data_IF_598020803234
#
_entry.id   IF_598020803234
#
_cell.length_a   1.000
_cell.length_b   1.000
_cell.length_c   1.000
_cell.angle_alpha   90.00
_cell.angle_beta   90.00
_cell.angle_gamma   90.00
#
_symmetry.space_group_name_H-M   'P 1'
#
loop_
_entity.id
_entity.type
_entity.pdbx_description
1 polymer ?
#
# COMPACT_ATOMS: atom_id res chain seq x y z
N UNK A 1 -3.94 -30.82 -22.18
CA UNK A 1 -2.69 -30.61 -21.27
C UNK A 1 -3.13 -29.41 -20.77
N UNK A 2 -2.92 -29.34 -19.46
CA UNK A 2 -2.48 -28.25 -18.30
C UNK A 2 -1.91 -27.08 -18.85
N UNK A 3 -2.54 -26.02 -19.50
CA UNK A 3 -1.41 -24.72 -19.55
C UNK A 3 -0.88 -24.46 -18.32
N UNK A 4 0.38 -24.67 -18.45
CA UNK A 4 1.30 -23.67 -17.13
C UNK A 4 0.49 -22.60 -17.09
N UNK A 5 0.08 -22.61 -15.39
CA UNK A 5 -0.99 -21.04 -15.01
C UNK A 5 0.12 -20.39 -15.48
N UNK A 6 0.06 -18.99 -15.35
CA UNK A 6 1.10 -18.01 -15.69
C UNK A 6 1.34 -17.21 -14.25
N UNK A 7 2.27 -17.17 -13.86
CA UNK A 7 3.02 -16.39 -12.62
C UNK A 7 1.95 -15.20 -12.47
N UNK A 8 1.47 -14.68 -11.40
CA UNK A 8 0.68 -14.02 -11.38
C UNK A 8 1.36 -12.29 -11.46
N UNK A 9 0.52 -11.51 -11.49
CA UNK A 9 1.67 -10.04 -11.60
C UNK A 9 1.31 -9.34 -10.58
N UNK A 10 2.79 -8.70 -10.12
CA UNK A 10 2.78 -8.29 -8.97
C UNK A 10 2.19 -6.11 -9.24
N UNK A 11 1.34 -6.43 -8.39
CA UNK A 11 0.11 -4.81 -8.27
C UNK A 11 1.26 -4.05 -8.36
N UNK A 12 0.89 -2.69 -8.63
CA UNK A 12 1.55 -1.50 -8.12
C UNK A 12 1.38 -0.77 -7.00
N UNK A 13 2.13 -0.13 -6.74
CA UNK A 13 1.92 0.51 -4.82
C UNK A 13 0.45 0.74 -4.83
N UNK A 14 0.14 1.77 -6.22
CA UNK A 14 -1.51 2.50 -6.20
C UNK A 14 -2.77 1.68 -5.98
N UNK A 15 -1.99 0.46 -6.78
CA UNK A 15 -3.21 -1.25 -6.88
C UNK A 15 -3.64 -1.58 -5.97
N UNK A 16 -2.15 -1.15 -4.48
CA UNK A 16 -2.30 -2.17 -3.56
C UNK A 16 -2.56 -1.50 -2.26
N UNK A 17 -2.79 0.25 -2.53
CA UNK A 17 -3.12 0.69 -0.90
C UNK A 17 -3.47 1.76 -1.72
N UNK A 18 -4.31 2.83 -1.35
CA UNK A 18 -5.17 4.14 -1.08
C UNK A 18 -4.87 5.49 -0.14
N UNK A 19 -4.81 6.12 -0.44
CA UNK A 19 -4.93 7.46 0.41
C UNK A 19 -6.12 7.78 1.15
N UNK A 20 -6.39 7.78 2.45
CA UNK A 20 -7.73 7.72 3.26
C UNK A 20 -7.76 8.44 4.90
N UNK A 21 -8.04 9.48 4.60
CA UNK A 21 -8.12 10.87 5.77
C UNK A 21 -8.96 10.72 7.04
N UNK A 22 -9.48 9.12 7.10
CA UNK A 22 -9.88 8.48 8.35
C UNK A 22 -9.00 7.43 9.17
N UNK A 23 -8.15 7.28 8.30
CA UNK A 23 -6.77 6.38 8.47
C UNK A 23 -5.71 7.48 9.37
N UNK A 24 -5.27 6.75 10.29
CA UNK A 24 -4.37 7.82 11.21
C UNK A 24 -2.86 7.50 10.81
N UNK A 25 -2.45 7.14 9.59
CA UNK A 25 -1.50 6.95 8.54
C UNK A 25 -2.25 7.58 7.57
N UNK A 26 -3.08 7.65 7.21
CA UNK A 26 -3.86 7.86 5.74
C UNK A 26 -3.38 7.04 4.78
N UNK A 27 -3.65 5.86 5.42
CA UNK A 27 -3.22 4.95 4.31
C UNK A 27 -4.35 3.88 4.41
N UNK A 28 -5.58 3.54 3.24
CA UNK A 28 -5.60 1.92 3.17
C UNK A 28 -5.27 1.02 2.16
N UNK A 29 -5.09 -0.90 2.82
CA UNK A 29 -5.21 -1.87 1.62
C UNK A 29 -6.26 -1.96 0.55
N UNK A 30 -5.97 -1.95 -0.67
CA UNK A 30 -7.07 -2.40 -1.84
C UNK A 30 -6.25 -3.31 -2.49
N UNK A 31 -7.50 -4.42 -1.81
CA UNK A 31 -7.01 -6.00 -1.79
C UNK A 31 -8.41 -5.95 -2.84
N UNK A 32 -8.15 -5.86 -3.84
CA UNK A 32 -9.07 -7.22 -5.22
C UNK A 32 -10.33 -6.07 -5.60
N UNK A 33 -10.71 -5.04 -5.31
CA UNK A 33 -11.74 -4.49 -5.39
C UNK A 33 -12.58 -4.46 -3.98
N UNK A 34 -12.25 -5.52 -2.94
CA UNK A 34 -12.46 -5.38 -1.64
C UNK A 34 -12.12 -4.26 -0.66
N UNK A 35 -12.90 -3.58 -0.36
CA UNK A 35 -12.42 -2.54 0.88
C UNK A 35 -12.32 -3.24 1.94
N UNK A 36 -11.13 -3.72 2.13
CA UNK A 36 -10.83 -4.62 3.47
C UNK A 36 -10.72 -3.31 4.66
N UNK A 37 -10.93 -3.73 6.03
CA UNK A 37 -10.51 -3.03 7.64
C UNK A 37 -9.24 -1.56 7.04
N UNK A 38 -9.50 -0.58 7.50
CA UNK A 38 -8.24 0.29 7.51
C UNK A 38 -6.67 -0.62 7.68
N UNK A 39 -6.28 -0.25 6.48
CA UNK A 39 -4.60 -0.27 6.03
C UNK A 39 -4.03 -1.53 6.73
N UNK A 40 -3.61 -2.70 6.13
CA UNK A 40 -3.79 -4.21 7.14
C UNK A 40 -3.49 -3.79 8.59
N UNK A 41 -4.33 -4.84 9.37
CA UNK A 41 -3.62 -4.73 10.85
C UNK A 41 -1.75 -4.56 11.11
N UNK A 42 -1.15 -3.36 11.76
CA UNK A 42 -0.69 -3.17 11.21
C UNK A 42 0.47 -4.19 11.94
N UNK A 43 1.52 -3.85 10.98
CA UNK A 43 3.02 -5.67 11.25
C UNK A 43 3.21 -5.05 12.45
N UNK A 44 3.63 -3.61 13.19
CA UNK A 44 4.19 -3.20 14.20
C UNK A 44 3.79 -1.82 14.31
N UNK A 45 3.36 -1.04 15.43
CA UNK A 45 2.68 0.13 15.77
C UNK A 45 3.61 0.54 16.08
N UNK A 46 4.25 1.75 16.12
CA UNK A 46 4.91 2.56 16.68
C UNK A 46 4.62 3.81 17.49
N UNK A 47 4.75 4.35 18.69
CA UNK A 47 4.56 5.30 19.53
C UNK A 47 5.83 6.28 19.81
N UNK A 48 5.95 7.46 19.26
CA UNK A 48 7.33 8.01 19.93
C UNK A 48 7.07 8.33 21.06
N UNK A 49 8.01 7.83 22.17
CA UNK A 49 8.11 7.27 23.66
C UNK A 49 8.03 8.37 24.74
N UNK A 50 7.92 9.61 23.68
CA UNK A 50 7.56 10.55 25.11
C UNK A 50 6.46 11.18 25.07
N UNK A 51 5.46 10.84 23.94
CA UNK A 51 4.28 10.98 24.04
C UNK A 51 2.96 10.04 23.47
N UNK A 52 3.37 8.85 23.30
CA UNK A 52 2.37 7.58 23.94
C UNK A 52 1.28 7.50 24.61
N UNK A 53 1.98 8.11 26.33
CA UNK A 53 0.79 8.08 27.21
C UNK A 53 -0.03 8.99 26.82
N UNK A 54 -0.28 10.24 26.68
CA UNK A 54 -0.91 11.75 26.30
C UNK A 54 -1.49 11.78 24.89
N UNK A 55 -1.15 10.82 24.47
CA UNK A 55 -2.33 10.96 23.18
C UNK A 55 -3.00 9.05 23.17
N UNK A 56 -2.44 8.73 23.59
CA UNK A 56 -3.34 7.18 23.75
C UNK A 56 -4.89 7.42 24.25
N UNK A 57 -5.53 8.59 24.98
CA UNK A 57 -7.20 8.79 24.87
C UNK A 57 -7.57 9.86 23.65
N UNK A 58 -6.96 10.37 23.12
CA UNK A 58 -7.00 11.28 22.12
C UNK A 58 -7.60 10.87 20.50
N UNK A 59 -6.59 9.38 19.89
CA UNK A 59 -6.27 9.49 18.40
C UNK A 59 -6.01 10.52 17.52
N UNK A 60 -4.99 11.64 18.14
CA UNK A 60 -5.22 12.80 17.51
C UNK A 60 -3.71 12.54 16.87
N UNK A 61 -3.01 11.34 16.45
CA UNK A 61 -1.42 11.61 16.42
C UNK A 61 -1.82 10.65 14.65
N UNK A 62 -1.29 10.79 13.87
CA UNK A 62 -0.96 9.58 13.02
C UNK A 62 -0.10 8.64 13.09
N UNK A 63 -0.24 7.44 13.94
CA UNK A 63 -0.15 6.30 13.72
C UNK A 63 1.02 5.99 12.73
N UNK A 64 2.28 5.82 13.15
CA UNK A 64 3.27 5.75 11.74
C UNK A 64 3.47 3.87 12.32
N UNK A 65 3.23 3.26 11.09
CA UNK A 65 3.35 1.83 11.32
C UNK A 65 3.74 1.26 10.60
N UNK A 66 4.75 -0.03 10.61
CA UNK A 66 4.57 -0.52 9.32
C UNK A 66 3.70 -1.11 8.37
N UNK A 67 3.41 -1.38 6.70
CA UNK A 67 2.88 -2.24 6.51
C UNK A 67 3.96 -3.15 5.35
N UNK A 68 2.75 -4.27 5.11
CA UNK A 68 3.48 -5.43 3.97
C UNK A 68 2.93 -4.80 2.59
N UNK A 69 4.10 -4.24 1.50
CA UNK A 69 4.23 -4.18 0.98
C UNK A 69 4.68 -5.62 -0.48
N UNK A 70 3.39 -5.99 -1.03
CA UNK A 70 3.84 -7.07 -2.50
C UNK A 70 4.69 -6.54 -3.22
N UNK A 71 6.36 -6.81 -3.20
CA UNK A 71 7.11 -7.00 -4.40
C UNK A 71 7.71 -7.80 -4.92
N UNK A 72 7.08 -9.22 -5.02
CA UNK A 72 7.05 -9.82 -6.49
C UNK A 72 6.36 -11.41 -6.03
N UNK A 73 6.78 -12.33 -6.15
CA UNK A 73 6.52 -14.13 -6.28
C UNK A 73 7.46 -14.86 -5.37
N UNK A 74 7.29 -15.57 -5.08
CA UNK A 74 8.64 -16.53 -4.95
C UNK A 74 7.93 -17.85 -5.55
N UNK A 75 8.74 -18.49 -6.37
CA UNK A 75 8.11 -19.36 -7.59
C UNK A 75 9.22 -20.52 -7.01
N UNK A 76 8.21 -21.43 -6.63
CA UNK A 76 8.58 -22.65 -6.38
C UNK A 76 7.95 -23.99 -7.64
N UNK A 77 8.82 -24.44 -8.49
CA UNK A 77 8.73 -25.41 -9.14
C UNK A 77 8.74 -26.67 -8.75
N UNK A 78 7.77 -27.57 -8.76
CA UNK A 78 7.05 -28.67 -8.36
C UNK A 78 6.96 -29.86 -9.50
N UNK A 79 7.91 -29.42 -10.82
CA UNK A 79 8.18 -30.64 -11.82
C UNK A 79 6.28 -30.67 -13.10
N UNK A 80 5.30 -30.17 -12.24
CA UNK A 80 4.03 -30.25 -13.23
C UNK A 80 3.29 -29.04 -12.78
N UNK A 81 3.67 -28.17 -11.96
CA UNK A 81 2.70 -27.52 -11.29
C UNK A 81 4.25 -26.51 -10.70
N UNK A 82 3.51 -24.99 -10.76
CA UNK A 82 4.70 -24.25 -9.63
C UNK A 82 3.14 -23.76 -8.34
N UNK A 83 4.62 -23.77 -6.74
CA UNK A 83 3.78 -22.76 -6.52
C UNK A 83 4.03 -21.20 -6.04
N UNK A 84 3.34 -20.33 -5.91
CA UNK A 84 3.85 -18.96 -5.78
C UNK A 84 2.97 -18.78 -4.49
N UNK A 85 4.70 -17.89 -3.38
CA UNK A 85 4.28 -17.61 -2.50
C UNK A 85 4.40 -15.82 -3.17
N UNK A 86 3.40 -14.77 -1.99
CA UNK A 86 3.79 -13.57 -1.95
C UNK A 86 4.87 -12.91 -0.99
N UNK A 87 5.76 -12.21 -2.01
CA UNK A 87 7.22 -11.89 -1.50
C UNK A 87 6.64 -10.03 -1.09
N UNK A 88 7.09 -9.88 0.56
CA UNK A 88 7.00 -8.79 1.19
C UNK A 88 7.88 -8.03 1.12
N UNK A 89 8.12 -7.00 1.35
CA UNK A 89 8.69 -5.87 1.93
C UNK A 89 7.95 -5.29 3.04
N UNK A 90 8.69 -4.62 4.04
CA UNK A 90 7.66 -3.89 5.16
C UNK A 90 8.70 -2.53 5.03
N UNK A 91 7.27 -1.66 4.92
CA UNK A 91 7.99 -0.09 4.99
C UNK A 91 6.97 0.43 5.62
N UNK A 92 7.68 1.84 5.98
CA UNK A 92 6.79 2.77 7.17
C UNK A 92 5.90 3.40 6.26
N UNK A 93 4.98 3.37 6.96
CA UNK A 93 3.14 3.93 6.58
C UNK A 93 3.54 5.19 5.64
N UNK A 94 4.21 6.02 6.48
CA UNK A 94 4.71 7.68 6.07
C UNK A 94 5.15 7.56 4.80
N UNK A 95 5.85 6.67 4.55
CA UNK A 95 6.47 6.38 3.23
C UNK A 95 5.91 5.72 2.16
N UNK A 96 5.09 5.10 2.29
CA UNK A 96 4.07 4.74 1.39
C UNK A 96 3.34 5.87 0.90
N UNK A 97 2.59 6.58 2.16
CA UNK A 97 1.60 8.14 2.06
C UNK A 97 2.45 9.06 0.70
N UNK A 98 3.58 8.96 1.22
CA UNK A 98 4.25 9.86 0.65
C UNK A 98 4.59 10.04 -1.10
N UNK A 99 4.63 8.67 -1.43
CA UNK A 99 4.67 8.41 -2.46
C UNK A 99 3.58 8.34 -3.56
N UNK A 100 2.25 7.83 -2.59
CA UNK A 100 1.08 8.05 -3.52
C UNK A 100 0.42 9.57 -3.52
N UNK A 101 0.86 10.85 -2.33
CA UNK A 101 0.75 12.10 -2.82
C UNK A 101 1.27 12.41 -3.90
N UNK A 102 2.58 12.08 -3.98
CA UNK A 102 3.30 12.56 -5.26
C UNK A 102 2.34 12.21 -6.64
N UNK A 103 2.09 10.98 -6.74
CA UNK A 103 1.44 10.38 -7.55
C UNK A 103 0.10 11.08 -7.99
N UNK A 104 -0.21 11.14 -7.04
CA UNK A 104 -1.48 12.28 -7.18
C UNK A 104 -1.45 13.50 -8.18
N UNK A 105 -0.21 14.15 -7.21
CA UNK A 105 0.11 15.43 -7.84
C UNK A 105 0.67 15.37 -8.46
N UNK A 106 1.64 14.55 -9.81
CA UNK A 106 1.89 14.48 -10.89
C UNK A 106 0.21 14.02 -12.01
N UNK A 107 -0.11 13.40 -11.27
CA UNK A 107 -1.87 12.97 -12.42
C UNK A 107 -2.34 14.14 -12.32
N UNK A 108 -2.61 15.64 -11.23
CA UNK A 108 -3.27 16.21 -11.51
C UNK A 108 -2.57 17.50 -12.48
N UNK A 109 -0.95 17.79 -12.11
CA UNK A 109 -0.21 18.83 -12.53
C UNK A 109 -0.39 18.29 -14.18
N UNK A 110 -0.37 16.95 -14.62
CA UNK A 110 -0.72 16.30 -16.32
C UNK A 110 -2.03 16.89 -16.45
N UNK A 111 -2.98 16.44 -15.78
CA UNK A 111 -4.19 16.79 -16.20
C UNK A 111 -4.64 18.43 -16.79
N UNK A 112 -4.40 19.29 -15.99
CA UNK A 112 -3.64 20.75 -15.81
C UNK A 112 -3.00 21.04 -16.90
N UNK A 113 -2.09 20.35 -17.58
CA UNK A 113 -1.21 20.90 -18.68
C UNK A 113 -2.09 20.31 -19.82
N UNK A 114 -2.56 19.21 -20.71
CA UNK A 114 -3.37 18.79 -21.08
C UNK A 114 -4.58 19.54 -21.10
N UNK A 115 -5.48 19.68 -20.30
CA UNK A 115 -6.69 20.94 -20.59
C UNK A 115 -5.79 22.40 -20.74
N UNK A 116 -4.71 23.05 -20.73
CA UNK A 116 -4.49 23.90 -20.93
C UNK A 116 -3.83 24.08 -22.69
N UNK A 117 -3.45 22.98 -22.96
CA UNK A 117 -3.15 22.36 -24.53
C UNK A 117 -4.00 22.79 -25.62
N UNK A 118 -5.48 21.73 -24.90
CA UNK A 118 -6.67 22.15 -25.53
C UNK A 118 -7.01 23.25 -25.49
N UNK A 119 -6.72 24.26 -25.57
CA UNK A 119 -7.50 25.89 -25.68
C UNK A 119 -5.96 26.80 -26.48
#
# INVERSE_FOLDING_TARGET
>A
MATYNEVPIVRTLEEQFLLADDSPSGLRHWAGGWIGPVAGTPCNVFYPYSEAERFAGQHLCPMDYEVRVQTGWNVVDLGFTYDCYAQYEVLPATSVREYLELVREIELLTAIVLIGRTH
#
